data_IF_133854339029
#
_entry.id   IF_133854339029
#
_cell.length_a   1.000
_cell.length_b   1.000
_cell.length_c   1.000
_cell.angle_alpha   90.00
_cell.angle_beta   90.00
_cell.angle_gamma   90.00
#
_symmetry.space_group_name_H-M   'P 1'
#
loop_
_entity.id
_entity.type
_entity.pdbx_description
1 polymer ?
#
# COMPACT_ATOMS: atom_id res chain seq x y z
N UNK A 1 -11.31 6.21 6.40
CA UNK A 1 -12.01 5.56 5.78
C UNK A 1 -11.39 5.09 5.23
N UNK A 2 -11.29 3.60 5.09
CA UNK A 2 -10.95 2.93 3.53
C UNK A 2 -11.08 1.43 3.58
N UNK A 3 -10.83 0.30 2.93
CA UNK A 3 -11.60 -0.45 2.51
C UNK A 3 -10.56 -1.80 2.77
N UNK A 4 -9.40 -1.29 2.76
CA UNK A 4 -8.01 -2.31 2.73
C UNK A 4 -8.34 -2.69 4.24
N UNK A 5 -8.28 -4.49 3.99
CA UNK A 5 -7.77 -4.88 4.78
C UNK A 5 -6.24 -5.22 5.54
N UNK A 6 -5.79 -5.97 5.74
CA UNK A 6 -4.68 -6.24 6.58
C UNK A 6 -3.88 -8.07 5.82
N UNK A 7 -2.30 -7.50 5.54
CA UNK A 7 -1.89 -8.59 4.89
C UNK A 7 -0.94 -8.98 5.99
N UNK A 8 -0.49 -10.33 5.98
CA UNK A 8 0.61 -10.48 7.42
C UNK A 8 1.76 -11.25 6.56
N UNK A 9 3.19 -11.20 6.63
CA UNK A 9 3.94 -12.33 6.03
C UNK A 9 5.46 -12.19 6.82
N UNK A 10 6.58 -12.51 7.04
CA UNK A 10 7.78 -12.24 7.43
C UNK A 10 8.07 -11.80 8.69
N UNK A 11 6.45 -12.05 9.43
CA UNK A 11 6.19 -11.46 10.80
C UNK A 11 6.08 -9.29 10.60
N UNK A 12 5.15 -9.19 9.48
CA UNK A 12 5.25 -7.73 9.74
C UNK A 12 3.94 -7.68 8.92
N UNK A 13 2.48 -6.92 9.31
CA UNK A 13 1.33 -6.15 9.28
C UNK A 13 1.50 -4.85 7.88
N UNK A 14 0.79 -5.46 7.27
CA UNK A 14 0.79 -4.49 5.97
C UNK A 14 -0.78 -4.16 6.08
N UNK A 15 -0.80 -2.75 5.92
CA UNK A 15 -2.23 -2.08 5.14
C UNK A 15 -1.49 -1.10 4.73
N UNK A 16 -2.97 -0.26 4.24
CA UNK A 16 -3.26 0.81 3.41
C UNK A 16 -4.12 1.51 4.18
N UNK A 17 -3.78 3.02 4.01
CA UNK A 17 -4.35 4.39 4.72
C UNK A 17 -4.06 5.51 4.11
N UNK A 18 -5.35 6.19 4.06
CA UNK A 18 -5.06 7.87 3.25
C UNK A 18 -4.20 8.52 4.76
N UNK A 19 -3.23 9.38 4.29
CA UNK A 19 -2.66 10.40 5.47
C UNK A 19 -2.91 11.93 4.67
N UNK A 20 -3.54 12.72 5.03
CA UNK A 20 -3.70 14.01 4.25
C UNK A 20 -4.40 13.75 3.10
N UNK A 21 -3.45 14.32 1.98
CA UNK A 21 -4.09 13.91 0.40
C UNK A 21 -3.27 12.55 -0.24
N UNK A 22 -2.41 11.63 0.50
CA UNK A 22 -1.61 10.41 -0.31
C UNK A 22 -2.31 9.33 0.26
N UNK A 23 -2.13 8.44 -0.40
CA UNK A 23 -2.15 7.18 -0.17
C UNK A 23 -1.05 6.69 0.41
N UNK A 24 -0.98 5.85 1.43
CA UNK A 24 0.36 5.40 2.32
C UNK A 24 0.15 3.99 2.25
N UNK A 25 1.21 3.25 2.07
CA UNK A 25 1.41 1.76 2.55
C UNK A 25 1.90 1.60 3.60
N UNK A 26 1.24 1.10 4.88
CA UNK A 26 2.28 0.77 6.10
C UNK A 26 2.96 -0.50 5.98
N UNK A 27 4.07 -0.83 6.76
CA UNK A 27 4.35 -1.89 7.66
C UNK A 27 4.34 -1.51 9.10
N UNK A 28 3.82 -2.62 9.58
CA UNK A 28 4.03 -2.52 11.13
C UNK A 28 5.04 -3.67 11.67
N UNK A 29 5.31 -4.05 13.00
CA UNK A 29 5.53 -5.07 13.34
C UNK A 29 4.58 -6.05 14.07
N UNK A 30 4.81 -7.13 14.62
CA UNK A 30 3.40 -8.04 15.14
C UNK A 30 2.31 -7.48 16.32
N UNK A 31 3.16 -6.56 17.13
CA UNK A 31 3.38 -5.48 18.56
C UNK A 31 2.26 -4.74 17.44
N UNK A 32 2.17 -4.14 16.57
CA UNK A 32 1.97 -2.98 16.00
C UNK A 32 2.83 -1.54 16.13
N UNK A 33 3.68 -2.15 15.81
CA UNK A 33 4.88 -1.17 16.11
C UNK A 33 5.20 -0.35 14.77
N UNK A 34 5.06 0.64 14.12
CA UNK A 34 5.58 1.36 12.53
C UNK A 34 7.12 0.75 12.46
N UNK A 35 7.13 -0.10 11.18
CA UNK A 35 8.47 -0.16 10.54
C UNK A 35 8.75 0.82 9.51
N UNK A 36 8.21 0.65 8.38
CA UNK A 36 7.95 1.76 7.94
C UNK A 36 6.80 2.03 7.11
N UNK A 37 6.44 3.63 6.46
CA UNK A 37 5.33 3.72 5.79
C UNK A 37 5.96 4.54 4.74
N UNK A 38 5.16 4.43 3.39
CA UNK A 38 5.74 5.41 1.97
C UNK A 38 4.57 5.44 1.34
N UNK A 39 4.73 6.83 0.61
CA UNK A 39 3.61 7.24 -0.31
C UNK A 39 3.54 6.62 -1.60
N UNK A 40 2.27 6.03 -1.95
CA UNK A 40 1.99 5.18 -2.87
C UNK A 40 1.39 6.05 -4.20
N UNK A 41 0.47 6.99 -3.64
CA UNK A 41 -0.22 7.88 -4.91
C UNK A 41 -0.42 8.85 -3.94
N UNK A 42 -1.58 9.64 -4.97
CA UNK A 42 -2.88 10.29 -4.09
C UNK A 42 -4.34 9.98 -3.78
N UNK A 43 -4.26 10.32 -2.32
CA UNK A 43 -5.41 9.36 -2.02
C UNK A 43 -7.10 9.78 -2.92
N UNK A 44 -7.51 8.87 -2.71
CA UNK A 44 -8.52 9.03 -3.81
C UNK A 44 -9.71 9.22 -3.25
N UNK A 45 -10.52 10.46 -3.63
CA UNK A 45 -11.82 11.44 -3.16
C UNK A 45 -13.02 11.21 -4.12
N UNK A 46 -12.49 10.54 -4.93
CA UNK A 46 -14.04 10.50 -5.89
C UNK A 46 -14.78 9.00 -4.95
N UNK A 47 -15.75 8.40 -6.08
CA UNK A 47 -16.74 7.68 -5.31
C UNK A 47 -15.78 6.63 -4.74
N UNK A 48 -16.82 6.52 -3.66
CA UNK A 48 -16.12 5.74 -2.55
C UNK A 48 -14.51 5.92 -1.84
N UNK A 49 -14.32 7.01 -1.12
CA UNK A 49 -12.98 7.52 -0.72
C UNK A 49 -12.22 6.55 0.18
N UNK A 50 -11.70 6.23 0.07
CA UNK A 50 -10.65 6.10 1.05
C UNK A 50 -9.59 4.66 -0.09
N UNK A 51 -8.61 3.91 1.22
CA UNK A 51 -7.91 3.39 0.51
C UNK A 51 -8.37 1.71 0.14
N UNK A 52 -8.47 1.03 -1.08
CA UNK A 52 -9.29 0.42 -1.18
C UNK A 52 -8.26 -1.34 -1.99
N UNK A 53 -7.42 -1.42 -1.70
CA UNK A 53 -6.62 -2.72 -2.39
C UNK A 53 -5.37 -2.62 -1.17
N UNK A 54 -6.37 -4.06 -0.88
CA UNK A 54 -5.43 -5.03 0.57
C UNK A 54 -3.94 -5.46 -0.02
N UNK A 55 -2.70 -4.77 0.20
CA UNK A 55 -1.36 -5.18 -0.22
C UNK A 55 -1.62 -6.70 -0.19
N UNK A 56 -0.90 -7.08 -1.46
CA UNK A 56 -0.48 -8.73 -1.81
C UNK A 56 0.99 -8.86 -1.57
N UNK A 57 1.41 -10.21 -1.31
CA UNK A 57 2.91 -10.43 -1.13
C UNK A 57 3.36 -11.50 -1.45
N UNK A 58 4.14 -11.59 -1.96
CA UNK A 58 4.82 -12.59 -2.53
C UNK A 58 6.12 -12.07 -2.51
N UNK A 59 7.06 -13.66 -2.04
CA UNK A 59 8.54 -13.65 -2.62
C UNK A 59 9.47 -12.43 -1.98
N UNK A 60 8.76 -11.97 -1.18
CA UNK A 60 9.44 -11.04 -0.13
C UNK A 60 9.51 -9.47 -1.20
N UNK A 61 8.24 -9.49 -1.50
CA UNK A 61 7.41 -8.49 -1.98
C UNK A 61 6.00 -8.04 -1.80
N UNK A 62 5.61 -6.50 -1.66
CA UNK A 62 4.30 -5.74 -1.76
C UNK A 62 4.16 -5.54 -2.55
N UNK A 63 2.87 -5.81 -3.58
CA UNK A 63 2.36 -5.28 -4.42
C UNK A 63 0.86 -4.47 -4.58
N UNK A 64 0.67 -3.47 -4.90
CA UNK A 64 -0.38 -2.49 -4.31
C UNK A 64 -1.08 -1.83 -5.74
N UNK A 65 -1.74 -1.78 -5.98
CA UNK A 65 -3.45 -1.07 -7.12
C UNK A 65 -3.73 0.16 -6.36
N UNK A 66 -3.35 1.21 -6.74
CA UNK A 66 -4.13 2.49 -5.88
C UNK A 66 -5.58 2.97 -6.85
N UNK A 67 -6.16 3.59 -5.92
CA UNK A 67 -7.27 4.22 -6.42
C UNK A 67 -7.62 4.88 -7.73
N UNK A 68 -5.81 5.52 -8.36
CA UNK A 68 -5.99 5.86 -9.15
C UNK A 68 -5.15 5.17 -10.10
N UNK A 69 -5.08 4.11 -10.32
CA UNK A 69 -4.89 3.30 -11.05
C UNK A 69 -3.07 2.86 -11.58
N UNK A 70 -2.34 2.99 -10.51
CA UNK A 70 -1.08 3.16 -9.73
C UNK A 70 -0.91 1.85 -9.66
N UNK A 71 -0.19 0.70 -10.10
CA UNK A 71 0.11 -0.39 -9.69
C UNK A 71 1.77 -0.79 -9.64
N UNK A 72 2.04 -0.85 -8.01
CA UNK A 72 3.55 -1.09 -7.76
C UNK A 72 4.10 -2.18 -7.16
N UNK A 73 4.80 -2.11 -7.13
CA UNK A 73 5.75 -3.36 -6.32
C UNK A 73 6.71 -2.40 -5.35
N UNK A 74 6.89 -3.28 -3.44
CA UNK A 74 7.78 -3.01 -3.27
C UNK A 74 8.43 -3.60 -2.75
N UNK A 75 9.49 -3.88 -1.81
CA UNK A 75 10.67 -4.24 -1.27
C UNK A 75 9.53 -4.44 0.34
N UNK A 76 9.44 -5.92 0.60
CA UNK A 76 8.64 -6.28 1.73
C UNK A 76 8.98 -5.64 2.99
N UNK A 77 10.67 -5.74 3.30
CA UNK A 77 11.41 -5.39 4.52
C UNK A 77 11.92 -3.61 4.38
N UNK A 78 11.94 -3.17 3.31
CA UNK A 78 12.53 -1.79 3.10
C UNK A 78 11.14 -0.77 3.09
N UNK A 79 10.11 -1.53 2.16
CA UNK A 79 9.25 -0.17 1.73
C UNK A 79 9.36 0.66 0.39
N UNK A 80 11.20 0.48 0.12
CA UNK A 80 11.78 0.26 -1.17
C UNK A 80 10.54 0.11 -2.07
N UNK A 81 10.44 1.04 -3.00
CA UNK A 81 9.59 1.11 -4.34
C UNK A 81 10.69 0.27 -5.61
N UNK A 82 10.04 -1.08 -5.98
CA UNK A 82 10.75 -1.55 -7.05
C UNK A 82 10.66 -0.86 -8.42
N UNK A 83 9.50 -1.07 -8.62
CA UNK A 83 8.48 -0.50 -9.79
C UNK A 83 7.34 -0.05 -9.72
N UNK A 84 7.11 0.92 -10.57
CA UNK A 84 5.49 1.49 -10.59
C UNK A 84 5.30 1.13 -12.23
N UNK A 85 3.76 1.00 -12.41
CA UNK A 85 2.96 1.37 -13.52
C UNK A 85 1.54 2.31 -13.74
N UNK A 86 1.51 3.10 -14.30
CA UNK A 86 0.00 3.59 -14.43
C UNK A 86 -0.68 2.33 -15.68
N UNK A 87 -2.03 1.97 -14.84
CA UNK A 87 -2.63 1.30 -15.73
C UNK A 87 -3.43 1.84 -16.61
N UNK A 88 -4.10 2.93 -16.46
CA UNK A 88 -4.85 3.88 -17.09
C UNK A 88 -3.59 4.43 -18.25
N UNK A 89 -2.46 4.29 -18.68
CA UNK A 89 -1.97 4.98 -19.75
C UNK A 89 -1.49 3.34 -20.87
N UNK A 90 -2.83 2.62 -20.92
CA UNK A 90 -2.65 2.20 -22.45
C UNK A 90 -3.51 2.27 -23.27
#
# INVERSE_FOLDING_TARGET
>A
SGFSTVSVSGGLIYTTGDVDDELILFAFDMNGKPKWKIPVDKAWTRSRPGSRSTPTIDSGRVYLLSGNGIFACFNAKTGKQNWSKDLRSF
#
